data_IF_644684134176
#
_entry.id   IF_644684134176
#
_cell.length_a   1.000
_cell.length_b   1.000
_cell.length_c   1.000
_cell.angle_alpha   90.00
_cell.angle_beta   90.00
_cell.angle_gamma   90.00
#
_symmetry.space_group_name_H-M   'P 1'
#
loop_
_entity.id
_entity.type
_entity.pdbx_description
1 polymer ?
#
# COMPACT_ATOMS: atom_id res chain seq x y z
N UNK A 1 -7.37 -26.85 43.85
CA UNK A 1 -8.14 -25.63 43.55
C UNK A 1 -7.55 -24.65 42.64
N UNK A 2 -6.21 -24.92 42.28
CA UNK A 2 -5.78 -23.90 41.66
C UNK A 2 -5.68 -24.09 39.77
N UNK A 3 -5.65 -25.24 39.66
CA UNK A 3 -5.50 -25.52 37.99
C UNK A 3 -6.88 -25.27 37.10
N UNK A 4 -7.84 -24.86 37.82
CA UNK A 4 -9.16 -25.11 37.16
C UNK A 4 -9.44 -23.71 37.25
N UNK A 5 -9.13 -22.28 37.85
CA UNK A 5 -9.41 -20.99 37.48
C UNK A 5 -8.08 -20.81 35.72
N UNK A 6 -7.12 -21.23 36.00
CA UNK A 6 -5.78 -21.21 35.03
C UNK A 6 -6.75 -21.23 33.70
N UNK A 7 -7.58 -22.36 33.77
CA UNK A 7 -7.82 -22.65 32.35
C UNK A 7 -9.18 -21.86 31.79
N UNK A 8 -10.15 -21.15 32.59
CA UNK A 8 -11.19 -20.17 32.00
C UNK A 8 -10.03 -18.90 31.45
N UNK A 9 -9.31 -19.06 32.38
CA UNK A 9 -8.27 -17.34 31.80
C UNK A 9 -7.58 -17.54 30.38
N UNK A 10 -7.46 -18.90 29.93
CA UNK A 10 -6.53 -18.69 28.48
C UNK A 10 -8.13 -19.31 27.64
N UNK A 11 -8.96 -19.22 28.32
CA UNK A 11 -10.52 -19.36 26.88
C UNK A 11 -10.59 -17.96 26.98
N UNK A 12 -10.72 -17.06 27.85
CA UNK A 12 -10.88 -15.75 27.91
C UNK A 12 -9.97 -14.74 26.83
N UNK A 13 -8.93 -15.54 26.96
CA UNK A 13 -7.68 -14.52 26.22
C UNK A 13 -7.38 -14.99 24.79
N UNK A 14 -8.06 -16.12 24.34
CA UNK A 14 -8.58 -16.23 22.78
C UNK A 14 -9.50 -15.92 22.14
N UNK A 15 -10.75 -15.05 22.81
CA UNK A 15 -11.92 -14.61 22.63
C UNK A 15 -11.63 -12.80 22.51
N UNK A 16 -10.37 -12.56 23.27
CA UNK A 16 -10.36 -11.26 22.74
C UNK A 16 -9.50 -10.85 22.01
N UNK A 17 -8.40 -11.76 21.32
CA UNK A 17 -8.01 -12.37 19.76
C UNK A 17 -8.76 -12.42 18.85
N UNK A 18 -9.88 -13.11 19.00
CA UNK A 18 -10.67 -12.91 18.07
C UNK A 18 -11.61 -11.64 17.82
N UNK A 19 -12.24 -10.74 18.62
CA UNK A 19 -12.67 -9.76 18.82
C UNK A 19 -11.63 -8.65 18.24
N UNK A 20 -10.65 -8.58 18.41
CA UNK A 20 -9.73 -7.49 17.66
C UNK A 20 -9.50 -8.15 16.37
N UNK A 21 -9.61 -9.18 15.71
CA UNK A 21 -9.87 -9.34 14.54
C UNK A 21 -10.53 -9.12 13.43
N UNK A 22 -11.64 -9.33 14.70
CA UNK A 22 -13.15 -9.06 13.80
C UNK A 22 -14.18 -7.37 13.68
N UNK A 23 -13.13 -6.73 14.62
CA UNK A 23 -13.21 -5.43 14.44
C UNK A 23 -12.59 -4.58 13.38
N UNK A 24 -11.77 -5.24 12.35
CA UNK A 24 -11.40 -4.66 10.75
C UNK A 24 -12.64 -4.35 10.37
N UNK A 25 -12.10 -3.03 9.82
CA UNK A 25 -13.19 -2.49 8.81
C UNK A 25 -12.80 -3.20 8.01
N UNK A 26 -14.26 -3.69 7.17
CA UNK A 26 -14.49 -3.86 5.60
C UNK A 26 -13.85 -2.97 4.96
N UNK A 27 -12.95 -3.17 4.27
CA UNK A 27 -12.24 -2.35 2.91
C UNK A 27 -12.11 -0.79 3.23
N UNK A 28 -10.70 -0.81 4.02
CA UNK A 28 -10.07 0.87 4.50
C UNK A 28 -10.54 1.41 2.79
N UNK A 29 -10.72 2.49 2.81
CA UNK A 29 -11.01 3.49 1.94
C UNK A 29 -9.33 4.03 1.99
N UNK A 30 -7.93 3.87 1.08
CA UNK A 30 -6.77 4.17 1.57
C UNK A 30 -7.14 6.06 1.32
N UNK A 31 -6.13 6.68 2.09
CA UNK A 31 -6.21 8.12 1.81
C UNK A 31 -4.93 8.32 1.21
N UNK A 32 -5.34 9.43 0.42
CA UNK A 32 -4.35 9.69 -0.28
C UNK A 32 -3.05 10.11 0.14
N UNK A 33 -2.72 10.03 1.41
CA UNK A 33 -1.57 10.41 2.22
C UNK A 33 -0.78 9.32 2.46
N UNK A 34 -1.60 8.01 2.84
CA UNK A 34 -1.12 6.76 3.09
C UNK A 34 -0.56 6.30 2.01
N UNK A 35 -0.95 6.55 0.35
CA UNK A 35 -0.75 6.01 -0.71
C UNK A 35 0.54 6.54 -0.58
N UNK A 36 0.80 7.97 -1.08
CA UNK A 36 1.53 9.00 -0.70
C UNK A 36 2.82 8.69 -0.39
N UNK A 37 2.66 8.43 1.11
CA UNK A 37 4.15 8.27 2.14
C UNK A 37 4.13 6.77 1.71
N UNK A 38 3.39 5.49 1.05
CA UNK A 38 3.87 4.50 0.81
C UNK A 38 4.45 4.22 -0.29
N UNK A 39 4.51 5.04 -1.32
CA UNK A 39 4.96 5.35 -2.88
C UNK A 39 6.49 5.52 -2.28
N UNK A 40 6.39 6.96 -1.78
CA UNK A 40 7.67 7.57 -1.76
C UNK A 40 9.02 6.25 -0.68
N UNK A 41 8.51 5.68 0.09
CA UNK A 41 8.44 4.86 0.95
C UNK A 41 9.36 3.57 0.11
N UNK A 42 8.56 3.25 -0.66
CA UNK A 42 8.67 1.80 -1.49
C UNK A 42 9.82 2.59 -2.97
N UNK A 43 9.90 3.53 -2.95
CA UNK A 43 10.59 4.04 -4.06
C UNK A 43 12.27 3.87 -3.91
N UNK A 44 12.16 4.74 -2.06
CA UNK A 44 13.28 4.86 -1.63
C UNK A 44 13.98 4.01 -1.20
N UNK A 45 13.27 2.75 -0.59
CA UNK A 45 13.96 1.81 0.09
C UNK A 45 14.76 0.71 -1.26
N UNK A 46 13.59 1.70 -2.11
CA UNK A 46 14.74 0.53 -3.59
C UNK A 46 15.75 1.09 -4.33
N UNK A 47 16.36 2.40 -4.37
CA UNK A 47 17.08 3.26 -4.35
C UNK A 47 16.71 4.03 -6.08
N UNK A 48 17.61 5.15 -6.31
CA UNK A 48 17.13 5.89 -7.26
C UNK A 48 16.96 5.34 -9.14
N UNK A 49 17.82 4.32 -9.21
CA UNK A 49 18.00 3.17 -10.74
C UNK A 49 16.81 2.32 -10.22
N UNK A 50 15.96 2.03 -8.96
CA UNK A 50 14.82 1.05 -9.50
C UNK A 50 13.39 1.61 -9.32
N UNK A 51 13.14 0.95 -9.79
CA UNK A 51 11.54 0.86 -9.90
C UNK A 51 10.40 -0.02 -9.20
N UNK A 52 9.16 0.12 -8.61
CA UNK A 52 8.60 -0.12 -8.33
C UNK A 52 6.91 0.07 -9.11
N UNK A 53 6.01 -1.34 -8.87
CA UNK A 53 4.72 -1.42 -9.47
C UNK A 53 3.53 -0.64 -8.92
N UNK A 54 2.72 -0.02 -9.47
CA UNK A 54 1.40 0.42 -8.35
C UNK A 54 0.94 -1.08 -7.72
N UNK A 55 0.66 -1.72 -8.22
CA UNK A 55 0.01 -3.04 -7.61
C UNK A 55 0.76 -3.42 -5.92
N UNK A 56 2.05 -3.32 -6.47
CA UNK A 56 2.96 -3.38 -5.10
C UNK A 56 2.54 -2.46 -4.30
N UNK A 57 2.47 -1.24 -4.55
CA UNK A 57 1.63 -0.37 -3.22
C UNK A 57 0.78 -0.74 -2.91
N UNK A 58 -0.54 -0.95 -3.47
CA UNK A 58 -1.48 -1.24 -3.18
C UNK A 58 -1.65 -2.56 -2.53
N UNK A 59 -0.76 -3.76 -2.42
CA UNK A 59 -0.69 -5.06 -1.92
C UNK A 59 0.05 -4.65 -0.49
N UNK A 60 0.87 -3.69 -0.67
CA UNK A 60 1.23 -3.30 1.12
C UNK A 60 0.24 -2.49 1.89
N UNK A 61 -0.50 -2.00 1.07
CA UNK A 61 -1.41 -1.06 1.87
C UNK A 61 -3.28 -2.03 2.14
N UNK A 62 -3.44 -2.56 1.39
CA UNK A 62 -4.14 -3.22 1.25
C UNK A 62 -4.35 -5.11 0.35
N UNK A 63 -4.02 -5.52 1.38
CA UNK A 63 -3.80 -7.13 0.27
C UNK A 63 -5.14 -7.54 0.21
N UNK A 64 -5.87 -7.84 0.52
CA UNK A 64 -7.10 -8.19 0.77
C UNK A 64 -7.74 -7.01 -0.61
N UNK A 65 -7.81 -6.49 -0.78
CA UNK A 65 -8.41 -5.56 -2.01
C UNK A 65 -7.73 -4.86 -2.66
N UNK A 66 -7.04 -4.42 -3.04
CA UNK A 66 -5.91 -4.08 -3.85
C UNK A 66 -5.99 -3.63 -5.31
N UNK A 67 -6.95 -4.36 -6.01
CA UNK A 67 -7.09 -4.05 -7.16
C UNK A 67 -8.44 -2.74 -7.18
N UNK A 68 -9.14 -2.81 -5.93
CA UNK A 68 -9.94 -2.03 -6.33
C UNK A 68 -9.30 -0.05 -5.52
N UNK A 69 -8.22 -0.58 -5.03
CA UNK A 69 -6.91 0.62 -4.75
C UNK A 69 -6.28 1.00 -6.32
N UNK A 70 -6.33 0.06 -7.31
CA UNK A 70 -5.44 1.10 -7.91
C UNK A 70 -5.79 2.37 -9.39
N UNK A 71 -7.32 2.64 -8.84
CA UNK A 71 -7.29 4.03 -9.21
C UNK A 71 -6.84 5.10 -8.47
N UNK A 72 -6.87 4.86 -7.32
CA UNK A 72 -6.75 5.84 -6.07
C UNK A 72 -5.10 5.87 -6.26
N UNK A 73 -4.67 4.55 -6.07
CA UNK A 73 -2.85 4.56 -6.24
C UNK A 73 -2.14 5.32 -7.69
N UNK A 74 -3.25 5.22 -9.49
CA UNK A 74 -3.00 6.09 -10.08
C UNK A 74 -3.07 6.73 -10.28
N UNK A 75 -3.93 7.58 -9.13
CA UNK A 75 -4.17 8.78 -9.26
C UNK A 75 -3.43 9.94 -8.58
N UNK A 76 -2.83 9.02 -7.18
CA UNK A 76 -2.09 9.47 -6.09
C UNK A 76 -0.37 9.61 -6.91
N UNK A 77 0.03 8.87 -7.69
CA UNK A 77 1.39 8.55 -8.48
C UNK A 77 1.01 9.56 -9.18
N UNK A 78 -0.10 10.03 -10.08
CA UNK A 78 0.72 11.37 -10.91
C UNK A 78 0.66 12.62 -10.16
N UNK A 79 -0.23 12.55 -9.01
CA UNK A 79 -0.20 13.81 -8.06
C UNK A 79 1.52 14.28 -7.87
N UNK A 80 2.22 12.95 -7.63
CA UNK A 80 3.85 13.21 -7.45
C UNK A 80 4.76 13.03 -8.68
N UNK A 81 4.01 12.67 -9.73
CA UNK A 81 4.68 13.42 -10.68
C UNK A 81 4.76 14.69 -10.98
N UNK A 82 3.58 15.07 -10.92
CA UNK A 82 3.47 16.79 -11.11
C UNK A 82 3.98 17.37 -10.26
N UNK A 83 4.41 17.04 -8.72
CA UNK A 83 5.22 17.20 -8.06
C UNK A 83 6.70 17.49 -8.14
N UNK A 84 7.19 16.18 -9.04
CA UNK A 84 8.35 15.99 -9.34
C UNK A 84 9.24 15.44 -8.51
N UNK A 85 8.95 14.92 -7.71
CA UNK A 85 9.21 13.80 -6.45
C UNK A 85 9.31 12.48 -7.24
N UNK A 86 8.65 11.83 -8.07
CA UNK A 86 8.96 10.58 -8.97
C UNK A 86 8.28 10.63 -10.41
N UNK A 87 9.36 9.77 -11.55
CA UNK A 87 8.71 10.04 -12.66
C UNK A 87 8.03 8.31 -12.86
N UNK A 88 7.31 8.09 -13.67
CA UNK A 88 6.47 7.08 -14.12
C UNK A 88 6.96 6.64 -15.79
N UNK A 89 7.02 5.17 -15.43
CA UNK A 89 7.63 4.50 -16.88
C UNK A 89 7.36 3.90 -17.36
N UNK A 90 7.37 3.37 -18.71
CA UNK A 90 6.56 2.38 -19.71
C UNK A 90 7.53 1.79 -20.50
N UNK A 91 8.26 0.66 -20.78
CA UNK A 91 8.98 0.18 -21.58
C UNK A 91 10.33 0.59 -21.55
N UNK A 92 10.35 1.09 -20.14
CA UNK A 92 11.80 2.21 -19.80
C UNK A 92 12.05 3.88 -20.20
N UNK A 93 10.92 3.56 -20.89
CA UNK A 93 10.76 5.01 -20.94
C UNK A 93 9.74 6.03 -20.59
N UNK A 94 10.28 7.29 -20.39
CA UNK A 94 9.60 8.24 -19.19
C UNK A 94 8.05 8.87 -19.94
N UNK A 95 6.89 8.53 -19.18
CA UNK A 95 5.31 8.55 -20.11
C UNK A 95 4.95 9.19 -18.96
N UNK A 96 4.01 10.17 -19.50
CA UNK A 96 3.10 11.19 -18.92
C UNK A 96 1.91 10.13 -18.25
N UNK A 97 1.59 9.91 -17.29
CA UNK A 97 0.70 8.63 -16.37
C UNK A 97 -1.00 9.47 -16.92
N UNK A 98 -1.13 10.47 -17.10
CA UNK A 98 -2.72 10.74 -18.02
C UNK A 98 -3.17 10.22 -19.20
N UNK A 99 -1.99 10.37 -19.94
CA UNK A 99 -2.03 9.19 -21.45
C UNK A 99 -1.53 8.07 -21.58
N UNK A 100 -1.18 7.03 -20.34
CA UNK A 100 -0.64 5.60 -20.17
C UNK A 100 -1.65 5.30 -19.97
N UNK A 101 -2.10 4.02 -20.91
CA UNK A 101 -2.94 2.84 -20.23
C UNK A 101 -1.92 1.01 -19.54
N UNK A 102 -2.48 0.78 -19.39
CA UNK A 102 -1.96 -0.51 -19.04
C UNK A 102 -0.76 -0.61 -18.00
N UNK A 103 0.57 -1.36 -17.64
CA UNK A 103 1.59 -1.82 -16.64
C UNK A 103 2.17 -0.34 -17.20
N UNK A 104 2.62 0.16 -15.83
CA UNK A 104 3.83 1.22 -15.54
C UNK A 104 4.42 0.72 -14.31
N UNK A 105 5.88 1.13 -14.30
CA UNK A 105 6.75 1.32 -13.42
C UNK A 105 6.97 2.92 -12.75
N UNK A 106 7.24 2.96 -11.12
CA UNK A 106 7.45 4.04 -10.55
C UNK A 106 8.44 4.32 -10.37
N UNK A 107 9.51 5.14 -10.48
CA UNK A 107 10.96 5.19 -10.06
C UNK A 107 11.08 6.68 -9.37
N UNK A 108 12.27 6.93 -8.36
CA UNK A 108 12.74 7.96 -7.84
C UNK A 108 12.88 8.89 -9.42
N UNK A 109 12.33 10.10 -8.71
CA UNK A 109 13.40 11.37 -9.98
C UNK A 109 14.38 11.32 -9.28
N UNK A 110 15.61 11.30 -9.68
CA UNK A 110 16.80 12.01 -9.51
C UNK A 110 16.78 13.37 -9.74
N UNK A 111 17.02 14.42 -9.22
CA UNK A 111 17.19 15.47 -9.28
C UNK A 111 18.29 15.83 -9.55
#
# INVERSE_FOLDING_TARGET
MARLAVKLAKIAKLAKTCFELLSKPSCPVLTGVQIESAILQLVAKRGPAKSCCPSEVARSLAPLDWRAQMEDVRRIASQLVAKGLIEITQGGQPVDPAKVKGAVRLRLKCQ
#
